data_IF_752315290607
#
_entry.id   IF_752315290607
#
_cell.length_a   1.000
_cell.length_b   1.000
_cell.length_c   1.000
_cell.angle_alpha   90.00
_cell.angle_beta   90.00
_cell.angle_gamma   90.00
#
_symmetry.space_group_name_H-M   'P 1'
#
loop_
_entity.id
_entity.type
_entity.pdbx_description
1 polymer ?
#
# COMPACT_ATOMS: atom_id res chain seq x y z
N UNK A 1 -2.62 -3.94 -1.20
CA UNK A 1 -2.63 -2.79 -1.53
C UNK A 1 -3.19 -1.80 -1.53
N UNK A 2 -4.60 -2.30 -1.29
CA UNK A 2 -5.68 -1.09 -1.29
C UNK A 2 -5.50 -0.10 0.33
N UNK A 3 -4.91 -0.12 1.26
CA UNK A 3 -4.36 0.53 2.43
C UNK A 3 -3.02 1.03 2.45
N UNK A 4 -2.28 0.49 1.88
CA UNK A 4 -0.85 0.92 1.20
C UNK A 4 -1.23 2.47 0.60
N UNK A 5 -2.60 2.27 -0.75
CA UNK A 5 -2.29 2.95 -1.81
C UNK A 5 -3.55 4.09 -1.21
N UNK A 6 -4.26 4.29 0.16
CA UNK A 6 -4.68 5.38 0.78
C UNK A 6 -3.95 5.69 2.20
N UNK A 7 -3.06 5.08 2.31
CA UNK A 7 -1.94 5.83 3.59
C UNK A 7 -0.84 6.06 2.47
N UNK A 8 -0.35 5.73 1.31
CA UNK A 8 0.89 5.72 0.72
C UNK A 8 1.10 7.35 0.38
N UNK A 9 2.76 7.42 1.09
CA UNK A 9 2.96 9.01 0.86
C UNK A 9 4.07 9.18 -0.42
N UNK A 10 4.76 8.35 -0.71
CA UNK A 10 5.49 7.58 -1.52
C UNK A 10 5.61 6.68 -2.45
N UNK A 11 5.58 6.18 -3.69
CA UNK A 11 5.90 5.57 -4.40
C UNK A 11 7.25 5.62 -5.64
N UNK A 12 7.46 4.52 -5.92
CA UNK A 12 8.90 4.39 -6.58
C UNK A 12 8.56 2.56 -6.91
N UNK A 13 9.46 2.51 -8.32
CA UNK A 13 9.66 0.81 -8.81
C UNK A 13 11.13 1.23 -8.39
N UNK A 14 11.51 -0.43 -7.92
CA UNK A 14 12.62 -0.54 -7.65
C UNK A 14 12.97 -1.64 -8.68
N UNK A 15 14.53 -1.57 -9.16
CA UNK A 15 15.20 -2.39 -10.49
C UNK A 15 13.95 -1.78 -11.66
N UNK A 16 13.73 -0.37 -12.06
CA UNK A 16 12.76 0.31 -13.23
C UNK A 16 14.17 -0.06 -14.42
N UNK A 17 15.17 -0.17 -14.44
CA UNK A 17 16.16 -0.48 -15.45
C UNK A 17 16.73 -1.58 -15.71
N UNK A 18 16.21 -2.63 -14.90
CA UNK A 18 16.44 -4.16 -15.14
C UNK A 18 15.68 -5.21 -15.64
N UNK A 19 14.79 -5.12 -16.36
CA UNK A 19 13.19 -5.32 -17.15
C UNK A 19 12.55 -6.08 -16.23
N UNK A 20 11.48 -6.03 -16.87
CA UNK A 20 9.97 -6.27 -16.69
C UNK A 20 9.79 -7.43 -14.75
N UNK A 21 10.45 -8.46 -15.38
CA UNK A 21 10.93 -9.87 -14.56
C UNK A 21 11.45 -9.93 -12.56
N UNK A 22 11.66 -8.13 -13.41
CA UNK A 22 12.35 -8.34 -11.97
C UNK A 22 12.22 -6.79 -10.98
N UNK A 23 10.82 -6.28 -11.60
CA UNK A 23 10.44 -4.81 -11.22
C UNK A 23 9.83 -5.24 -9.82
N UNK A 24 10.08 -4.24 -9.04
CA UNK A 24 8.95 -4.26 -7.51
C UNK A 24 8.19 -2.58 -7.39
N UNK A 25 7.34 -2.66 -6.57
CA UNK A 25 6.59 -1.35 -6.42
C UNK A 25 6.81 -1.05 -4.58
N UNK A 26 7.51 -0.49 -3.98
CA UNK A 26 7.67 0.24 -2.81
C UNK A 26 6.91 1.43 -2.98
N UNK A 27 6.44 1.41 -1.69
CA UNK A 27 5.36 2.77 -1.47
C UNK A 27 5.79 3.04 0.45
N UNK A 28 6.21 4.21 0.98
CA UNK A 28 6.21 4.91 1.91
C UNK A 28 4.71 5.02 1.89
N UNK A 29 4.37 4.51 3.20
CA UNK A 29 2.84 5.06 3.97
C UNK A 29 3.47 5.91 5.30
N UNK A 30 2.30 6.60 5.37
CA UNK A 30 1.64 7.21 6.75
C UNK A 30 1.06 6.52 7.57
N UNK A 31 1.81 6.06 8.83
CA UNK A 31 1.54 4.96 9.67
C UNK A 31 -0.57 5.24 10.67
N UNK A 32 -0.05 6.83 10.27
CA UNK A 32 -1.70 7.19 11.12
C UNK A 32 -2.88 6.73 9.60
N UNK A 33 -2.75 7.28 8.50
CA UNK A 33 -3.75 7.29 7.56
C UNK A 33 -3.95 5.66 6.78
N UNK A 34 -2.70 5.11 7.09
CA UNK A 34 -2.28 3.50 7.03
C UNK A 34 -3.79 2.51 7.74
N UNK A 35 -3.23 2.82 9.39
CA UNK A 35 -4.09 2.28 10.33
C UNK A 35 -5.60 2.56 10.09
N UNK A 36 -6.46 3.98 9.72
CA UNK A 36 -7.24 4.11 9.62
C UNK A 36 -7.63 3.41 8.80
N UNK A 37 -7.16 3.46 7.80
CA UNK A 37 -8.01 2.75 6.00
C UNK A 37 -7.71 0.94 6.96
N UNK A 38 -7.22 0.74 7.17
CA UNK A 38 -7.29 -0.58 7.91
C UNK A 38 -8.19 -0.83 8.70
N UNK A 39 -8.56 -0.24 9.44
CA UNK A 39 -9.15 -0.41 10.77
C UNK A 39 -11.11 0.05 9.80
N UNK A 40 -10.52 0.81 8.72
CA UNK A 40 -11.99 1.08 8.43
C UNK A 40 -12.51 -0.77 7.49
N UNK A 41 -11.39 -0.88 6.89
CA UNK A 41 -11.79 -2.41 6.30
C UNK A 41 -12.25 -3.31 7.22
N UNK A 42 -11.89 -3.80 8.19
CA UNK A 42 -11.79 -4.66 9.18
C UNK A 42 -13.68 -4.07 9.83
N UNK A 43 -13.64 -2.85 10.16
CA UNK A 43 -14.96 -2.60 10.74
C UNK A 43 -16.09 -2.79 9.79
N UNK A 44 -15.93 -3.06 8.57
CA UNK A 44 -16.95 -3.05 7.30
C UNK A 44 -16.88 -3.97 6.83
N UNK A 45 -16.10 -5.31 7.25
CA UNK A 45 -16.39 -6.46 6.60
C UNK A 45 -17.29 -7.34 7.53
N UNK A 46 -18.54 -7.99 5.91
CA UNK A 46 -19.03 -8.32 7.04
C UNK A 46 -19.42 -10.02 7.32
N UNK A 47 -19.35 -10.36 8.36
CA UNK A 47 -19.02 -11.63 9.59
C UNK A 47 -18.05 -11.64 9.80
N UNK A 48 -17.10 -10.33 10.51
CA UNK A 48 -16.22 -10.34 11.46
C UNK A 48 -16.28 -9.82 12.63
#
# INVERSE_FOLDING_TARGET
>A
ALATDEGGIQFRILNSSKGPAVRATRAQADRVRYKAAIRRVLENQPNL
#
